data_IF_568705923415
#
_entry.id   IF_568705923415
#
_cell.length_a   1.000
_cell.length_b   1.000
_cell.length_c   1.000
_cell.angle_alpha   90.00
_cell.angle_beta   90.00
_cell.angle_gamma   90.00
#
_symmetry.space_group_name_H-M   'P 1'
#
loop_
_entity.id
_entity.type
_entity.pdbx_description
1 polymer ?
#
# COMPACT_ATOMS: atom_id res chain seq x y z
N UNK A 1 5.54 -20.00 0.50
CA UNK A 1 6.00 -19.83 -0.27
C UNK A 1 4.66 -19.58 -1.32
N UNK A 2 4.54 -18.83 -2.31
CA UNK A 2 3.22 -18.24 -3.04
C UNK A 2 3.22 -18.82 -4.39
N UNK A 3 2.43 -20.02 -4.69
CA UNK A 3 2.87 -20.92 -6.23
C UNK A 3 1.97 -20.11 -6.77
N UNK A 4 2.38 -19.03 -8.20
CA UNK A 4 1.82 -18.97 -9.54
C UNK A 4 2.40 -17.15 -9.96
N UNK A 5 3.48 -16.50 -8.77
CA UNK A 5 4.23 -15.59 -9.84
C UNK A 5 3.04 -14.12 -10.02
N UNK A 6 2.32 -14.31 -9.88
CA UNK A 6 1.23 -12.62 -9.90
C UNK A 6 0.85 -12.09 -8.61
N UNK A 7 1.18 -11.13 -8.44
CA UNK A 7 1.09 -10.12 -7.34
C UNK A 7 0.24 -9.18 -7.55
N UNK A 8 -1.57 -9.82 -7.31
CA UNK A 8 -2.70 -8.86 -7.19
C UNK A 8 -2.54 -8.01 -5.95
N UNK A 9 -2.76 -6.68 -5.92
CA UNK A 9 -3.95 -6.13 -4.86
C UNK A 9 -4.97 -5.36 -4.94
N UNK A 10 -5.75 -5.01 -4.15
CA UNK A 10 -6.92 -4.37 -3.74
C UNK A 10 -6.61 -3.22 -2.88
N UNK A 11 -6.75 -2.02 -3.09
CA UNK A 11 -7.26 -1.11 -2.08
C UNK A 11 -8.78 -0.98 -1.95
N UNK A 12 -9.10 -1.10 -0.95
CA UNK A 12 -10.76 -0.53 -1.13
C UNK A 12 -11.03 1.11 0.25
N UNK A 13 -10.98 1.90 -0.51
CA UNK A 13 -11.29 3.58 -0.03
C UNK A 13 -12.76 3.64 0.36
N UNK A 14 -13.47 3.82 1.67
CA UNK A 14 -14.94 3.75 2.19
C UNK A 14 -14.64 5.09 2.85
N UNK A 15 -15.90 5.82 1.97
CA UNK A 15 -16.61 6.58 2.94
C UNK A 15 -17.61 6.73 3.83
N UNK A 16 -17.47 6.98 5.03
CA UNK A 16 -18.35 6.71 6.19
C UNK A 16 -19.91 7.56 6.02
N UNK A 17 -20.31 8.26 5.11
CA UNK A 17 -21.41 8.76 4.30
C UNK A 17 -21.76 8.44 3.41
N UNK A 18 -21.00 7.70 2.44
CA UNK A 18 -21.18 7.85 0.79
C UNK A 18 -20.55 6.03 0.60
N UNK A 19 -21.94 5.06 0.19
CA UNK A 19 -21.08 4.01 0.09
C UNK A 19 -20.55 3.65 -1.06
N UNK A 20 -19.55 4.51 -1.45
CA UNK A 20 -18.70 4.71 -3.07
C UNK A 20 -17.39 3.81 -2.57
N UNK A 21 -17.33 2.71 -3.15
CA UNK A 21 -16.33 1.83 -3.01
C UNK A 21 -15.75 1.77 -4.39
N UNK A 22 -14.22 2.80 -4.34
CA UNK A 22 -13.47 2.63 -5.49
C UNK A 22 -12.55 1.61 -5.24
N UNK A 23 -12.77 0.29 -5.68
CA UNK A 23 -12.38 -0.99 -6.13
C UNK A 23 -11.19 -1.14 -7.65
N UNK A 24 -9.96 -0.63 -7.44
CA UNK A 24 -9.07 -0.41 -8.29
C UNK A 24 -8.27 -1.96 -8.17
N UNK A 25 -8.27 -2.75 -8.88
CA UNK A 25 -7.32 -3.92 -9.02
C UNK A 25 -5.87 -3.36 -9.99
N UNK A 26 -4.89 -3.56 -9.54
CA UNK A 26 -4.25 -3.44 -10.65
C UNK A 26 -2.71 -4.77 -10.52
N UNK A 27 -1.87 -4.87 -11.80
CA UNK A 27 -1.21 -6.03 -11.68
C UNK A 27 0.22 -5.33 -11.55
N UNK A 28 0.98 -5.59 -10.58
CA UNK A 28 2.37 -4.67 -10.47
C UNK A 28 3.21 -4.99 -11.78
N UNK A 29 3.36 -6.54 -12.04
CA UNK A 29 4.00 -7.46 -12.74
C UNK A 29 3.88 -8.87 -12.28
N UNK A 30 5.20 -9.54 -13.46
CA UNK A 30 5.20 -11.12 -13.45
C UNK A 30 6.26 -11.61 -13.32
N UNK A 31 6.88 -11.98 -12.31
CA UNK A 31 8.20 -12.69 -12.54
C UNK A 31 8.53 -13.29 -10.94
N UNK A 32 9.63 -14.19 -11.01
CA UNK A 32 10.07 -15.10 -10.17
C UNK A 32 10.58 -14.52 -8.92
N UNK A 33 11.38 -13.34 -9.20
CA UNK A 33 11.98 -12.55 -8.10
C UNK A 33 10.49 -11.33 -8.06
N UNK A 34 9.65 -11.48 -7.66
CA UNK A 34 8.46 -10.25 -6.69
C UNK A 34 8.28 -11.52 -5.59
N UNK A 35 8.95 -11.00 -4.93
CA UNK A 35 8.45 -11.63 -3.53
C UNK A 35 7.42 -10.79 -2.90
N UNK A 36 6.71 -11.40 -2.13
CA UNK A 36 5.21 -11.20 -1.39
C UNK A 36 5.18 -9.26 -1.27
N UNK A 37 6.58 -9.08 -0.82
CA UNK A 37 6.59 -7.67 -0.07
C UNK A 37 6.45 -6.21 -0.77
N UNK A 38 7.26 -7.10 -2.24
CA UNK A 38 7.25 -6.12 -3.02
C UNK A 38 6.05 -5.66 -3.78
N UNK A 39 5.17 -6.65 -4.31
CA UNK A 39 3.86 -6.55 -4.22
C UNK A 39 3.10 -5.52 -3.53
N UNK A 40 3.27 -6.13 -2.17
CA UNK A 40 2.51 -5.71 -1.42
C UNK A 40 2.60 -3.39 -1.14
N UNK A 41 3.88 -3.69 -1.14
CA UNK A 41 4.37 -2.16 -1.11
C UNK A 41 3.94 -1.52 -2.22
N UNK A 42 4.06 -1.91 -3.39
CA UNK A 42 4.30 -1.40 -4.84
C UNK A 42 2.45 -0.91 -5.10
N UNK A 43 1.54 -2.04 -4.74
CA UNK A 43 0.38 -2.45 -4.21
C UNK A 43 -0.05 -0.40 -3.37
N UNK A 44 0.62 -0.56 -2.25
CA UNK A 44 0.37 0.99 -1.57
C UNK A 44 0.81 1.84 -2.45
N UNK A 45 1.97 1.86 -2.79
CA UNK A 45 2.26 3.44 -3.71
C UNK A 45 1.08 3.73 -4.49
N UNK A 46 0.70 2.56 -5.45
CA UNK A 46 -0.44 3.65 -6.62
C UNK A 46 -1.45 3.83 -5.58
N UNK A 47 -2.28 2.90 -4.24
CA UNK A 47 -3.50 3.46 -3.32
C UNK A 47 -3.19 5.09 -3.58
N UNK A 48 -1.75 4.96 -2.71
CA UNK A 48 -1.81 6.57 -2.31
C UNK A 48 -1.54 7.21 -3.52
N UNK A 49 -0.76 7.36 -4.31
CA UNK A 49 -0.89 8.06 -5.44
C UNK A 49 -2.07 8.29 -6.04
N UNK A 50 -2.85 7.14 -6.58
CA UNK A 50 -4.35 7.70 -6.91
C UNK A 50 -4.88 8.52 -5.45
N UNK A 51 -4.99 8.22 -4.37
CA UNK A 51 -5.33 8.93 -3.28
C UNK A 51 -5.36 10.43 -3.32
N UNK A 52 -3.73 10.81 -3.75
CA UNK A 52 -3.20 12.01 -3.70
C UNK A 52 -3.41 12.78 -4.93
N UNK A 53 -3.57 11.95 -5.78
CA UNK A 53 -3.79 12.74 -7.46
C UNK A 53 -5.57 12.93 -7.79
N UNK A 54 -6.28 12.50 -6.86
CA UNK A 54 -7.69 12.38 -6.84
C UNK A 54 -7.84 13.63 -5.52
N UNK A 55 -7.16 14.44 -4.88
CA UNK A 55 -7.15 15.42 -3.39
C UNK A 55 -7.73 14.61 -2.30
N UNK A 56 -7.66 12.91 -2.76
CA UNK A 56 -8.20 12.75 -1.19
C UNK A 56 -7.35 12.75 0.29
N UNK A 57 -6.44 12.94 0.29
CA UNK A 57 -4.64 12.91 0.83
C UNK A 57 -5.14 13.96 1.96
N UNK A 58 -6.70 14.36 2.16
CA UNK A 58 -6.92 15.42 3.05
C UNK A 58 -8.17 14.80 4.03
N UNK A 59 -8.77 13.94 3.63
CA UNK A 59 -9.72 12.95 4.33
C UNK A 59 -8.47 11.94 5.26
N UNK A 60 -9.56 11.76 6.00
CA UNK A 60 -8.35 10.46 6.99
C UNK A 60 -8.98 9.40 6.43
N UNK A 61 -7.78 8.72 6.31
CA UNK A 61 -7.36 7.58 5.41
C UNK A 61 -6.67 6.11 6.58
N UNK A 62 -7.50 4.81 6.05
CA UNK A 62 -7.33 3.83 7.18
C UNK A 62 -6.81 3.09 5.92
N UNK A 63 -5.48 2.32 5.94
CA UNK A 63 -4.87 1.19 5.48
C UNK A 63 -4.97 -0.04 5.93
N UNK A 64 -5.70 -1.06 5.57
CA UNK A 64 -5.62 -2.26 6.13
C UNK A 64 -5.02 -3.02 5.09
N UNK A 65 -3.98 -3.98 5.81
CA UNK A 65 -3.52 -4.94 5.25
C UNK A 65 -3.60 -6.15 6.19
N UNK A 66 -3.15 -7.24 5.51
CA UNK A 66 -2.52 -8.22 6.53
C UNK A 66 -1.27 -8.75 6.43
N UNK A 67 -0.57 -7.65 5.37
CA UNK A 67 0.96 -7.91 5.56
C UNK A 67 1.59 -7.46 6.75
N UNK A 68 1.96 -8.03 8.53
CA UNK A 68 2.33 -7.68 9.26
C UNK A 68 3.56 -6.59 9.17
N UNK A 69 4.67 -7.05 8.01
CA UNK A 69 6.09 -6.64 7.63
C UNK A 69 5.51 -5.07 7.08
N UNK A 70 4.50 -4.75 6.23
CA UNK A 70 3.90 -3.88 5.92
C UNK A 70 3.57 -3.09 7.10
N UNK A 71 2.36 -3.38 7.75
CA UNK A 71 1.88 -2.63 9.02
C UNK A 71 3.12 -2.08 9.81
N UNK A 72 3.68 -2.98 10.27
CA UNK A 72 4.92 -2.23 11.31
C UNK A 72 5.84 -1.69 10.73
N UNK A 73 6.54 -1.81 9.63
CA UNK A 73 7.26 -0.95 9.03
C UNK A 73 6.66 0.36 8.70
N UNK A 74 5.28 0.69 8.12
CA UNK A 74 4.42 1.46 7.81
C UNK A 74 4.18 2.70 9.24
N UNK A 75 4.09 2.01 10.14
CA UNK A 75 3.79 2.38 11.71
C UNK A 75 5.14 2.85 12.44
N UNK A 76 6.00 2.58 11.86
CA UNK A 76 7.89 2.89 12.60
C UNK A 76 8.17 1.89 13.40
N UNK A 77 7.26 0.49 13.96
CA UNK A 77 7.58 -0.35 14.66
C UNK A 77 8.96 -1.44 14.29
N UNK A 78 8.88 -1.65 13.12
CA UNK A 78 9.86 -2.33 12.68
C UNK A 78 11.09 -1.67 11.27
N UNK A 79 12.11 -2.08 11.97
CA UNK A 79 13.23 -1.21 10.80
C UNK A 79 13.31 -2.00 9.58
N UNK A 80 13.23 -1.13 8.29
CA UNK A 80 13.01 -0.91 6.93
C UNK A 80 15.08 -2.13 6.92
N UNK A 81 15.09 -3.39 6.51
CA UNK A 81 15.83 -4.15 6.07
C UNK A 81 16.50 -4.25 4.60
N UNK A 82 17.66 -4.65 4.31
CA UNK A 82 17.78 -4.77 2.80
C UNK A 82 16.31 -5.70 2.47
N UNK A 83 16.38 -5.46 0.80
CA UNK A 83 15.43 -6.42 -0.02
C UNK A 83 14.82 -5.80 -0.99
N UNK A 84 14.25 -6.17 -2.19
CA UNK A 84 13.74 -5.64 -3.31
C UNK A 84 12.32 -4.38 -3.29
N UNK A 85 11.83 -4.96 -2.02
CA UNK A 85 10.75 -4.14 -1.03
C UNK A 85 11.22 -2.38 -0.71
N UNK A 86 12.48 -2.15 -0.65
CA UNK A 86 12.99 -1.43 0.45
C UNK A 86 11.94 0.48 -0.22
N UNK A 87 12.69 0.40 -1.71
CA UNK A 87 13.03 1.49 -2.65
C UNK A 87 11.21 1.55 -2.12
N UNK A 88 9.80 0.68 -2.41
CA UNK A 88 8.90 0.84 -2.81
C UNK A 88 8.36 1.28 -0.86
N UNK A 89 8.88 0.90 -0.23
CA UNK A 89 8.55 1.04 1.14
C UNK A 89 8.54 2.11 1.41
N UNK A 90 10.30 2.89 1.05
CA UNK A 90 10.19 4.59 1.35
C UNK A 90 9.17 5.02 0.57
N UNK A 91 9.18 4.77 -1.04
CA UNK A 91 8.25 5.42 -2.14
C UNK A 91 6.83 5.49 -0.85
N UNK A 92 6.36 5.12 -0.49
CA UNK A 92 5.24 4.62 0.50
C UNK A 92 4.89 5.64 1.43
N UNK A 93 6.22 5.23 2.43
CA UNK A 93 6.27 6.56 3.34
C UNK A 93 6.69 7.81 3.23
N UNK A 94 7.44 8.09 1.78
CA UNK A 94 7.06 9.65 1.48
C UNK A 94 5.74 10.08 0.64
N UNK A 95 4.90 9.26 0.19
CA UNK A 95 3.41 9.62 -0.21
C UNK A 95 2.60 9.30 1.09
N UNK A 96 2.79 8.84 2.04
CA UNK A 96 1.91 9.07 3.56
C UNK A 96 2.73 10.56 4.26
N UNK A 97 3.47 10.86 4.22
CA UNK A 97 3.58 12.21 4.69
C UNK A 97 2.78 13.60 4.05
N UNK A 98 2.15 12.84 2.96
CA UNK A 98 1.54 14.16 2.18
C UNK A 98 -0.15 14.08 2.84
N UNK A 99 -0.20 13.07 3.42
CA UNK A 99 -1.87 12.81 3.48
C UNK A 99 -1.45 13.63 5.41
N UNK A 100 -2.78 14.24 5.61
CA UNK A 100 -3.51 14.86 6.95
C UNK A 100 -3.39 14.11 8.10
N UNK A 101 -3.94 13.22 7.88
CA UNK A 101 -4.28 11.45 9.12
C UNK A 101 -4.53 10.34 8.08
N UNK A 102 -3.01 9.94 8.29
CA UNK A 102 -3.09 8.51 7.63
C UNK A 102 -2.63 7.46 8.80
N UNK A 103 -3.46 5.82 8.82
CA UNK A 103 -2.99 5.41 9.77
C UNK A 103 -3.27 3.58 9.03
N UNK A 104 -2.39 2.88 9.82
CA UNK A 104 -1.97 1.53 8.82
C UNK A 104 -2.33 0.83 10.16
N UNK A 105 -3.18 -0.51 9.45
CA UNK A 105 -3.76 -1.78 10.49
C UNK A 105 -3.70 -2.67 9.96
#
# INVERSE_FOLDING_TARGET
MNPGGTATYGHIVRNESTTEVVRKFGVVGRGSKMSNNVAEYAALCEALTFLVNENLNRLPTEVRSDSRLLVNQMNGNWKIRKGLYVKKCFEAKRLATTFERITFK
#
